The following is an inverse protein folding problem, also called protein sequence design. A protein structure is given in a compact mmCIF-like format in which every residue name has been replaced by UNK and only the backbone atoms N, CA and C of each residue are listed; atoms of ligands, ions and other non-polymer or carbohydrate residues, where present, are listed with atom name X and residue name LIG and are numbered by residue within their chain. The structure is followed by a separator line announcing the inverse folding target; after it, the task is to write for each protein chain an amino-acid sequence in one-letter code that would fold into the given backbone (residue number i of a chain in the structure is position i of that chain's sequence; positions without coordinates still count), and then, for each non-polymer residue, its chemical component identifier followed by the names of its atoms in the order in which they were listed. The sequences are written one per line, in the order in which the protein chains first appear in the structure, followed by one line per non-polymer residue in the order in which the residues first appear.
data_IF_687674333439
#
_entry.id   IF_687674333439
#
_cell.length_a   1.000
_cell.length_b   1.000
_cell.length_c   1.000
_cell.angle_alpha   90.00
_cell.angle_beta   90.00
_cell.angle_gamma   90.00
#
_symmetry.space_group_name_H-M   'P 1'
#
loop_
_entity.id
_entity.type
_entity.pdbx_description
1 polymer ?
#
# COMPACT_ATOMS: atom_id res chain seq x y z
N UNK A 1 63.59 -2.02 -34.53
CA UNK A 1 63.06 -2.39 -33.18
C UNK A 1 62.14 -1.13 -32.79
N UNK A 2 61.04 -1.06 -33.28
CA UNK A 2 59.88 0.17 -32.70
C UNK A 2 58.89 -0.75 -31.78
N UNK A 3 58.97 -0.29 -30.27
CA UNK A 3 58.56 -1.02 -28.74
C UNK A 3 57.41 -0.06 -29.44
N UNK A 4 55.82 -0.20 -29.47
CA UNK A 4 54.93 0.25 -29.38
C UNK A 4 54.48 -0.15 -28.06
N UNK A 5 54.39 0.95 -26.88
CA UNK A 5 53.76 1.01 -25.89
C UNK A 5 52.61 1.03 -26.30
N UNK A 6 51.40 -0.05 -25.80
CA UNK A 6 50.40 -0.09 -25.81
C UNK A 6 49.63 0.88 -24.45
N UNK A 7 49.31 2.13 -24.36
CA UNK A 7 48.56 2.50 -22.94
C UNK A 7 47.26 1.99 -23.11
N UNK A 8 46.88 1.36 -22.29
CA UNK A 8 45.22 0.84 -21.40
C UNK A 8 44.80 1.78 -20.73
N UNK A 9 43.98 2.55 -21.69
CA UNK A 9 43.55 3.84 -20.62
C UNK A 9 42.67 2.25 -20.06
N UNK A 10 42.68 2.71 -18.74
CA UNK A 10 40.97 1.94 -17.78
C UNK A 10 40.37 2.88 -17.61
N UNK A 11 39.18 3.08 -18.48
CA UNK A 11 37.82 3.76 -18.16
C UNK A 11 37.20 3.60 -16.54
N UNK A 12 37.23 4.36 -15.78
CA UNK A 12 37.06 4.16 -14.12
C UNK A 12 35.11 3.21 -14.88
N UNK A 13 34.84 2.12 -14.81
CA UNK A 13 33.43 1.88 -14.23
C UNK A 13 32.83 2.67 -13.20
N UNK A 14 32.14 3.68 -13.81
CA UNK A 14 31.42 4.50 -13.22
C UNK A 14 30.24 3.23 -12.72
N UNK A 15 30.35 3.18 -11.27
CA UNK A 15 29.45 2.58 -10.26
C UNK A 15 28.43 3.51 -10.73
N UNK A 16 27.17 2.56 -11.23
CA UNK A 16 25.81 3.21 -11.33
C UNK A 16 25.52 3.56 -9.83
N UNK A 17 24.87 4.99 -10.22
CA UNK A 17 24.45 5.43 -8.54
C UNK A 17 22.71 4.41 -7.98
N UNK A 18 23.03 4.20 -6.81
CA UNK A 18 22.17 3.24 -6.48
C UNK A 18 20.65 3.63 -6.74
N UNK A 19 19.30 2.96 -7.11
CA UNK A 19 18.37 3.85 -7.31
C UNK A 19 17.97 4.12 -6.05
N UNK A 20 16.87 5.33 -5.83
CA UNK A 20 16.37 5.25 -4.61
C UNK A 20 15.04 4.39 -4.67
N UNK A 21 14.22 4.07 -3.91
CA UNK A 21 13.07 3.27 -3.68
C UNK A 21 11.98 3.84 -3.12
N UNK A 22 10.96 3.96 -3.80
CA UNK A 22 9.48 4.77 -3.13
C UNK A 22 8.13 2.90 -2.89
N UNK A 23 8.03 3.00 -2.31
CA UNK A 23 6.94 1.45 -1.99
C UNK A 23 5.69 2.86 -1.63
N UNK A 24 4.76 2.31 -2.02
CA UNK A 24 3.81 2.61 -1.80
C UNK A 24 2.58 1.62 -1.67
N UNK A 25 1.69 1.54 -0.36
CA UNK A 25 0.94 0.26 -0.32
C UNK A 25 -0.10 0.99 0.14
N UNK A 26 -1.05 0.48 -0.50
CA UNK A 26 -2.87 0.94 -0.05
C UNK A 26 -3.17 -0.38 0.79
N UNK A 27 -4.18 0.06 1.69
CA UNK A 27 -5.15 -0.87 3.10
C UNK A 27 -6.16 -0.93 2.22
N UNK A 28 -6.64 -2.49 2.05
CA UNK A 28 -7.87 -3.10 1.65
C UNK A 28 -8.37 -2.20 0.35
N UNK A 29 -7.17 -2.56 -0.71
CA UNK A 29 -8.14 -1.44 -1.83
C UNK A 29 -7.79 -3.10 -3.02
N UNK A 30 -9.46 -2.86 -3.71
CA UNK A 30 -9.11 -3.88 -4.63
C UNK A 30 -8.85 -3.68 -6.13
N UNK A 31 -8.13 -4.99 -6.62
CA UNK A 31 -7.41 -4.26 -7.76
C UNK A 31 -8.18 -3.76 -9.32
N UNK A 32 -9.82 -4.34 -8.87
CA UNK A 32 -10.98 -3.77 -9.91
C UNK A 32 -11.58 -2.28 -9.23
N UNK A 33 -10.96 -1.78 -8.49
CA UNK A 33 -11.31 -0.17 -7.82
C UNK A 33 -10.31 0.55 -8.61
N UNK A 34 -9.46 -0.12 -9.80
CA UNK A 34 -8.73 1.29 -9.95
C UNK A 34 -9.60 1.27 -11.84
N UNK A 35 -9.16 2.87 -12.51
CA UNK A 35 -9.60 3.29 -13.65
C UNK A 35 -8.98 2.11 -14.66
N UNK A 36 -7.70 2.26 -14.33
CA UNK A 36 -7.10 1.14 -15.47
C UNK A 36 -7.11 -0.29 -15.55
N UNK A 37 -7.67 -0.71 -14.37
CA UNK A 37 -8.22 -2.27 -14.13
C UNK A 37 -10.10 -2.21 -14.20
N UNK A 38 -10.63 -1.31 -14.95
CA UNK A 38 -12.03 -1.05 -15.52
C UNK A 38 -12.80 -0.27 -14.88
N UNK A 39 -12.37 0.32 -13.49
CA UNK A 39 -13.72 1.01 -12.38
C UNK A 39 -13.59 1.87 -13.50
N UNK A 40 -15.04 2.07 -13.77
CA UNK A 40 -16.39 3.21 -14.52
C UNK A 40 -16.87 3.98 -13.74
N UNK A 41 -16.26 3.84 -11.86
CA UNK A 41 -16.82 4.98 -11.14
C UNK A 41 -15.76 5.40 -10.27
N UNK A 42 -14.64 4.87 -9.62
CA UNK A 42 -13.53 5.14 -9.41
C UNK A 42 -12.26 6.22 -10.25
N UNK A 43 -11.96 6.96 -9.52
CA UNK A 43 -10.80 8.26 -10.91
C UNK A 43 -9.84 7.84 -9.81
N UNK A 44 -8.64 7.58 -10.57
CA UNK A 44 -7.56 7.15 -9.82
C UNK A 44 -6.15 7.50 -10.99
N UNK A 45 -6.54 8.66 -11.45
CA UNK A 45 -5.39 9.13 -12.95
C UNK A 45 -4.01 9.25 -12.13
N UNK A 46 -3.69 9.28 -10.94
CA UNK A 46 -2.28 9.24 -10.39
C UNK A 46 -1.77 7.80 -10.55
N UNK A 47 -2.41 7.07 -9.66
CA UNK A 47 -2.11 5.91 -9.80
C UNK A 47 -1.95 5.02 -11.28
N UNK A 48 -2.94 5.26 -12.13
CA UNK A 48 -3.14 4.77 -13.31
C UNK A 48 -2.00 5.42 -14.10
N UNK A 49 -1.49 6.72 -13.58
CA UNK A 49 0.04 7.18 -14.71
C UNK A 49 1.31 6.55 -14.12
N UNK A 50 0.84 5.26 -12.78
CA UNK A 50 2.03 4.42 -12.26
C UNK A 50 1.71 3.43 -13.42
N UNK A 51 1.00 2.95 -13.38
CA UNK A 51 0.61 1.46 -14.51
C UNK A 51 1.37 2.00 -16.18
N UNK A 52 0.80 3.37 -16.28
CA UNK A 52 1.00 3.88 -17.34
C UNK A 52 2.74 3.87 -17.70
N UNK A 53 3.50 4.28 -16.66
CA UNK A 53 5.04 4.87 -16.85
C UNK A 53 5.75 3.51 -16.71
N UNK A 54 5.50 2.62 -15.93
CA UNK A 54 5.52 1.16 -15.46
C UNK A 54 5.66 -0.28 -16.54
N UNK A 55 5.36 -1.09 -15.58
CA UNK A 55 4.95 -2.65 -16.06
C UNK A 55 4.19 -2.64 -15.06
N UNK A 56 2.68 -3.27 -15.53
CA UNK A 56 2.02 -4.06 -14.83
C UNK A 56 2.16 -5.45 -14.78
N UNK A 57 1.69 -6.09 -13.78
CA UNK A 57 1.93 -7.48 -13.36
C UNK A 57 0.18 -7.79 -13.35
N UNK A 58 0.08 -8.48 -14.44
CA UNK A 58 -1.28 -9.38 -14.39
C UNK A 58 -1.91 -10.46 -13.96
N UNK A 59 -0.74 -11.24 -13.13
CA UNK A 59 -0.80 -11.92 -11.70
C UNK A 59 -0.05 -11.62 -10.59
N UNK A 60 -0.31 -10.32 -10.10
CA UNK A 60 0.24 -9.44 -8.56
C UNK A 60 -0.55 -10.50 -7.90
N UNK A 61 -0.28 -11.38 -6.72
CA UNK A 61 -1.18 -11.64 -5.56
C UNK A 61 -0.70 -11.43 -3.91
N UNK A 62 -1.00 -10.92 -3.45
CA UNK A 62 -0.70 -11.22 -1.83
C UNK A 62 -0.65 -12.30 -1.26
N UNK A 63 0.15 -11.94 -0.10
CA UNK A 63 0.03 -13.51 0.47
C UNK A 63 -0.68 -14.38 1.36
N UNK A 64 -1.71 -13.21 1.37
CA UNK A 64 -2.67 -13.67 2.55
C UNK A 64 -4.32 -12.55 2.27
N UNK A 65 -5.22 -12.83 2.26
CA UNK A 65 -6.69 -12.13 2.55
C UNK A 65 -7.02 -11.10 3.12
N UNK A 66 -5.74 -10.75 4.20
CA UNK A 66 -5.98 -9.86 5.23
C UNK A 66 -4.73 -9.08 5.65
N UNK A 67 -4.46 -8.02 5.99
CA UNK A 67 -3.59 -7.01 6.25
C UNK A 67 -2.38 -7.82 6.73
N UNK A 68 -2.48 -7.85 8.44
CA UNK A 68 -0.78 -7.91 9.20
C UNK A 68 -0.20 -9.42 8.20
N UNK A 69 -0.72 -10.56 8.27
CA UNK A 69 0.35 -11.27 6.81
C UNK A 69 0.98 -11.07 6.15
N UNK A 70 -0.04 -10.33 4.95
CA UNK A 70 0.65 -9.62 3.64
C UNK A 70 1.50 -8.80 4.11
N UNK A 71 1.29 -7.49 5.07
CA UNK A 71 2.37 -6.62 5.65
C UNK A 71 3.84 -7.11 5.85
N UNK A 72 3.21 -8.59 6.85
CA UNK A 72 4.69 -9.38 7.45
C UNK A 72 5.35 -10.16 6.16
N UNK A 73 4.37 -10.18 5.38
CA UNK A 73 5.40 -10.89 4.34
C UNK A 73 6.01 -10.25 3.29
N UNK A 74 5.67 -8.57 3.34
CA UNK A 74 6.34 -7.77 2.32
C UNK A 74 7.42 -7.09 2.93
N UNK A 75 7.43 -7.12 4.08
CA UNK A 75 8.59 -6.38 5.04
C UNK A 75 9.86 -7.46 5.23
N UNK A 76 9.17 -9.58 5.40
CA UNK A 76 10.28 -10.18 5.38
C UNK A 76 10.75 -11.07 3.94
N UNK A 77 9.95 -11.13 3.04
CA UNK A 77 10.17 -11.88 1.94
C UNK A 77 9.55 -13.76 2.29
N UNK A 78 8.94 -13.61 3.41
CA UNK A 78 8.33 -15.00 3.38
C UNK A 78 6.73 -15.25 3.83
N UNK A 79 6.67 -16.36 3.47
CA UNK A 79 5.00 -16.50 3.88
C UNK A 79 4.93 -16.36 5.54
N UNK A 80 3.62 -15.97 5.42
CA UNK A 80 2.72 -15.84 6.79
C UNK A 80 2.91 -17.39 7.49
N UNK A 81 2.93 -18.36 6.91
CA UNK A 81 2.92 -19.71 8.49
C UNK A 81 4.54 -19.85 8.21
N UNK A 82 5.37 -19.34 7.59
CA UNK A 82 6.84 -19.42 8.44
C UNK A 82 7.01 -18.01 8.87
N UNK A 83 6.29 -17.19 8.96
CA UNK A 83 6.55 -16.17 10.43
C UNK A 83 5.87 -16.35 11.26
N UNK A 84 4.54 -17.32 11.35
CA UNK A 84 3.61 -17.21 12.69
C UNK A 84 2.75 -15.91 12.48
N UNK A 85 2.60 -14.83 11.16
CA UNK A 85 1.49 -14.01 11.16
C UNK A 85 0.59 -14.81 10.48
N UNK A 86 -0.60 -15.78 10.58
CA UNK A 86 -1.58 -15.80 9.57
C UNK A 86 -2.93 -15.11 9.71
N UNK A 87 -3.14 -14.64 10.59
CA UNK A 87 -4.20 -13.82 10.35
C UNK A 87 -3.96 -11.92 10.99
N UNK A 88 -5.24 -11.23 10.51
CA UNK A 88 -4.75 -9.73 11.02
C UNK A 88 -4.46 -10.16 12.81
N UNK A 89 -3.32 -8.85 13.03
CA UNK A 89 -3.09 -8.73 14.79
C UNK A 89 -4.06 -8.30 15.53
N UNK A 90 -4.80 -9.07 16.43
CA UNK A 90 -6.22 -8.59 17.09
C UNK A 90 -7.64 -9.81 16.45
N UNK A 91 -7.10 -11.01 15.54
CA UNK A 91 -8.23 -11.74 15.57
C UNK A 91 -8.04 -12.63 16.71
N UNK A 92 -9.28 -13.55 16.81
CA UNK A 92 -9.39 -14.35 17.97
C UNK A 92 -9.18 -15.50 16.92
N UNK A 93 -7.95 -16.22 17.42
CA UNK A 93 -7.44 -17.62 16.85
C UNK A 93 -7.04 -18.56 18.52
N UNK A 94 -6.43 -19.50 17.74
CA UNK A 94 -6.39 -20.76 18.74
C UNK A 94 -7.64 -21.11 20.21
N UNK A 95 -7.28 -21.26 21.19
CA UNK A 95 -8.40 -21.48 21.96
C UNK A 95 -9.52 -20.21 22.50
N UNK A 96 -8.71 -19.09 21.94
CA UNK A 96 -9.85 -17.74 21.93
C UNK A 96 -10.92 -17.63 21.15
N UNK A 97 -10.99 -18.52 19.66
CA UNK A 97 -11.81 -18.69 18.73
C UNK A 97 -12.91 -19.39 19.43
N UNK A 98 -14.20 -18.66 19.00
CA UNK A 98 -15.29 -18.97 19.78
C UNK A 98 -16.47 -19.61 18.77
N UNK A 99 -16.48 -19.43 17.98
CA UNK A 99 -17.08 -20.60 16.46
C UNK A 99 -17.44 -21.61 16.70
N UNK A 100 -18.26 -22.79 16.61
CA UNK A 100 -18.43 -24.47 17.01
C UNK A 100 -17.82 -24.70 15.45
N UNK A 101 -16.95 -24.35 14.78
CA UNK A 101 -16.50 -25.23 13.75
C UNK A 101 -15.80 -26.09 13.61
N UNK A 102 -15.35 -27.19 12.66
CA UNK A 102 -14.87 -28.33 12.50
C UNK A 102 -13.41 -28.30 13.23
N UNK A 103 -12.46 -26.96 12.65
CA UNK A 103 -10.98 -27.01 13.39
C UNK A 103 -10.62 -26.05 14.28
N UNK A 104 -9.98 -25.73 14.57
CA UNK A 104 -9.64 -24.09 15.33
C UNK A 104 -8.66 -23.54 14.28
N UNK A 105 -8.27 -22.23 13.61
CA UNK A 105 -7.64 -21.72 13.51
C UNK A 105 -6.53 -21.51 14.52
N UNK A 106 -5.38 -21.67 13.69
CA UNK A 106 -3.89 -21.84 14.43
C UNK A 106 -3.82 -20.47 15.25
N UNK A 107 -3.03 -20.92 16.43
CA UNK A 107 -2.34 -19.46 17.20
C UNK A 107 -1.72 -18.63 16.56
N UNK A 108 -2.32 -16.89 16.28
CA UNK A 108 -1.60 -15.94 15.29
C UNK A 108 -0.38 -15.66 16.62
N UNK A 109 0.64 -15.36 15.38
CA UNK A 109 1.68 -13.99 16.51
C UNK A 109 0.76 -12.70 16.07
N UNK A 110 1.40 -12.18 17.55
CA UNK A 110 1.17 -10.51 17.35
C UNK A 110 2.09 -9.71 17.29
N UNK A 111 3.07 -10.04 16.51
CA UNK A 111 4.42 -9.37 16.35
C UNK A 111 5.21 -10.15 15.25
N UNK A 112 5.79 -9.04 14.55
CA UNK A 112 7.16 -9.62 13.65
C UNK A 112 8.14 -9.64 14.52
N UNK A 113 8.65 -11.09 14.94
CA UNK A 113 10.12 -11.69 15.25
C UNK A 113 11.73 -10.58 14.48
N UNK A 114 11.81 -10.54 15.67
CA UNK A 114 12.97 -9.58 15.83
C UNK A 114 14.00 -10.33 15.06
N UNK A 115 13.86 -11.20 14.81
CA UNK A 115 15.04 -12.38 14.36
C UNK A 115 14.94 -12.30 12.92
N UNK A 116 14.01 -11.72 12.54
CA UNK A 116 13.77 -12.35 10.63
C UNK A 116 14.50 -10.67 10.54
N UNK A 117 15.18 -10.58 9.63
CA UNK A 117 15.70 -9.71 8.70
C UNK A 117 14.71 -8.99 7.86
N UNK A 118 14.45 -7.85 7.56
CA UNK A 118 13.26 -7.25 7.26
C UNK A 118 14.23 -6.42 5.51
N UNK A 119 13.36 -5.98 4.97
CA UNK A 119 14.21 -5.26 3.91
C UNK A 119 14.38 -3.72 4.08
N UNK A 120 13.93 -3.38 5.03
CA UNK A 120 14.43 -2.05 5.45
C UNK A 120 15.61 -2.31 6.18
N UNK A 121 15.85 -3.21 6.81
CA UNK A 121 16.94 -3.27 8.00
C UNK A 121 17.92 -3.64 6.53
N UNK A 122 17.99 -4.54 5.65
CA UNK A 122 18.80 -5.19 4.52
C UNK A 122 19.34 -3.52 3.66
N UNK A 123 18.07 -2.84 3.10
CA UNK A 123 18.44 -1.79 2.63
C UNK A 123 19.15 -0.62 3.90
N UNK A 124 19.04 -0.92 4.56
CA UNK A 124 19.95 0.19 5.54
C UNK A 124 21.51 -0.25 5.77
N UNK A 125 21.23 -1.49 5.97
CA UNK A 125 22.93 -2.44 5.78
C UNK A 125 23.47 -1.74 4.34
N UNK A 126 23.01 -1.61 3.21
CA UNK A 126 23.10 -1.58 1.82
C UNK A 126 23.46 -0.08 1.86
N UNK A 127 22.90 0.80 2.86
CA UNK A 127 23.62 2.23 2.90
C UNK A 127 22.55 3.17 2.83
N UNK A 128 21.47 2.60 2.57
CA UNK A 128 20.22 3.36 2.10
C UNK A 128 20.07 4.29 3.95
N UNK A 129 18.97 5.30 3.42
CA UNK A 129 17.98 6.25 4.35
C UNK A 129 17.00 5.59 4.20
N UNK A 130 16.31 5.36 5.37
CA UNK A 130 15.15 4.27 5.50
C UNK A 130 13.70 5.42 6.30
N UNK A 131 12.71 5.36 5.67
CA UNK A 131 11.63 6.35 6.03
C UNK A 131 10.34 5.11 5.84
N UNK A 132 9.52 5.62 7.08
CA UNK A 132 8.09 4.63 6.93
C UNK A 132 7.15 5.84 7.30
N UNK A 133 6.13 6.00 6.53
CA UNK A 133 5.39 6.68 7.02
C UNK A 133 3.36 5.51 7.51
N UNK A 134 2.56 5.69 8.12
CA UNK A 134 1.35 4.99 7.83
C UNK A 134 1.11 4.19 8.37
N UNK A 135 0.75 3.20 7.85
CA UNK A 135 -0.09 2.00 8.54
C UNK A 135 1.09 0.88 8.85
N UNK A 136 1.42 0.53 9.81
CA UNK A 136 2.16 -0.38 10.08
C UNK A 136 1.41 -1.53 10.68
N UNK A 137 0.90 -1.93 11.12
CA UNK A 137 0.08 -3.30 11.91
C UNK A 137 0.35 -4.58 11.94
N UNK A 138 1.81 -4.99 12.21
CA UNK A 138 2.52 -5.97 12.39
C UNK A 138 3.59 -6.14 13.36
N UNK A 139 3.36 -5.88 14.44
CA UNK A 139 3.88 -5.37 15.83
C UNK A 139 3.03 -3.66 16.88
N UNK A 140 3.84 -3.74 17.57
CA UNK A 140 3.72 -2.40 18.59
C UNK A 140 4.73 -1.83 19.20
N UNK A 141 5.31 -1.80 20.42
CA UNK A 141 6.44 -1.47 21.27
C UNK A 141 7.36 -2.81 21.05
N UNK A 142 8.46 -2.58 20.62
CA UNK A 142 9.90 -3.71 20.46
C UNK A 142 9.69 -4.04 18.96
N UNK A 143 8.97 -3.77 18.39
CA UNK A 143 8.68 -4.39 16.76
C UNK A 143 7.75 -3.48 16.11
N UNK A 144 7.98 -2.25 16.66
CA UNK A 144 7.66 -1.30 15.01
C UNK A 144 8.92 -1.01 13.96
N UNK A 145 8.60 0.21 13.48
CA UNK A 145 9.42 0.75 12.27
C UNK A 145 10.28 0.67 12.76
N UNK A 146 10.77 1.29 13.73
CA UNK A 146 12.11 1.68 13.87
C UNK A 146 12.72 0.51 14.39
N UNK A 147 12.67 -0.22 15.17
CA UNK A 147 13.06 -1.62 15.66
C UNK A 147 13.04 -2.49 14.10
N UNK A 148 12.45 -2.21 13.20
CA UNK A 148 12.79 -3.18 12.00
C UNK A 148 13.68 -2.13 10.80
N UNK A 149 14.45 -1.30 11.32
CA UNK A 149 15.53 -0.36 10.38
C UNK A 149 15.17 0.58 9.80
N UNK A 150 13.79 1.27 10.03
CA UNK A 150 13.37 2.36 9.58
C UNK A 150 14.50 3.52 10.39
N UNK A 151 14.65 4.47 9.86
CA UNK A 151 15.53 5.47 11.13
C UNK A 151 14.21 6.48 11.06
N UNK A 152 13.45 6.68 10.46
CA UNK A 152 12.30 7.70 10.83
C UNK A 152 11.11 7.83 10.28
N UNK A 153 9.68 7.27 11.36
CA UNK A 153 8.32 6.67 11.53
C UNK A 153 7.93 7.92 11.70
N UNK A 154 6.90 7.90 10.80
CA UNK A 154 5.69 8.97 10.57
C UNK A 154 4.06 8.28 10.66
N UNK A 155 3.66 8.01 11.76
CA UNK A 155 2.25 7.28 12.15
C UNK A 155 2.40 5.94 11.81
N UNK A 156 3.26 5.02 12.01
CA UNK A 156 3.36 3.37 12.17
C UNK A 156 3.82 3.17 13.59
N UNK A 157 2.61 2.37 13.75
CA UNK A 157 2.10 1.92 15.29
C UNK A 157 1.41 0.34 15.22
N UNK A 158 1.52 -0.06 15.96
CA UNK A 158 0.55 -1.07 16.06
C UNK A 158 -1.17 -1.37 15.65
N UNK A 159 -1.56 -0.11 15.89
CA UNK A 159 -2.68 -0.27 15.38
C UNK A 159 -3.51 -0.92 13.92
N UNK A 160 -3.99 -1.10 12.99
CA UNK A 160 -4.72 -1.49 11.90
C UNK A 160 -5.88 -0.60 11.37
N UNK A 161 -6.05 0.80 11.98
CA UNK A 161 -7.07 1.31 11.39
C UNK A 161 -6.46 3.03 12.05
N UNK A 162 -6.78 3.76 11.34
CA UNK A 162 -6.43 5.59 12.08
C UNK A 162 -7.79 5.56 13.12
N UNK A 163 -7.04 5.69 14.19
CA UNK A 163 -7.41 5.78 15.66
C UNK A 163 -9.01 7.01 15.80
N UNK A 164 -8.02 8.34 15.44
CA UNK A 164 -8.45 9.57 14.87
C UNK A 164 -9.31 9.78 13.77
N UNK A 165 -9.43 8.37 12.71
CA UNK A 165 -10.61 8.79 11.47
C UNK A 165 -9.33 9.43 10.84
N UNK A 166 -10.15 9.83 9.25
CA UNK A 166 -8.97 9.92 8.33
C UNK A 166 -9.01 11.56 8.46
N UNK A 167 -9.03 12.29 9.12
CA UNK A 167 -8.77 13.70 9.06
C UNK A 167 -8.71 14.45 10.49
N UNK A 168 -7.46 15.24 10.46
CA UNK A 168 -7.31 16.19 11.77
C UNK A 168 -8.18 16.36 12.47
N UNK A 169 -7.85 15.97 14.05
CA UNK A 169 -6.68 15.54 14.63
C UNK A 169 -7.22 14.05 14.55
N UNK A 170 -5.62 13.79 14.06
CA UNK A 170 -5.46 11.97 13.55
C UNK A 170 -5.37 11.26 15.17
N UNK A 171 -5.49 11.73 16.59
CA UNK A 171 -4.99 10.63 17.38
C UNK A 171 -4.00 9.91 17.27
N UNK A 172 -2.73 9.96 16.35
CA UNK A 172 -2.12 8.82 15.95
C UNK A 172 -0.51 9.39 17.07
N UNK A 173 -0.29 8.49 17.88
CA UNK A 173 1.32 8.93 18.53
C UNK A 173 2.37 9.02 17.91
N UNK A 174 2.57 8.95 17.00
CA UNK A 174 3.82 8.95 15.98
C UNK A 174 3.51 9.18 14.89
N UNK A 175 2.60 10.11 14.24
CA UNK A 175 2.37 11.47 13.62
C UNK A 175 1.44 12.49 14.53
N UNK A 176 1.86 14.26 13.84
CA UNK A 176 1.56 15.66 14.60
C UNK A 176 0.58 15.60 13.71
N UNK A 177 -0.26 15.87 14.16
CA UNK A 177 -1.62 16.48 13.26
C UNK A 177 -1.04 17.93 12.41
N UNK A 178 -1.84 18.18 11.71
CA UNK A 178 -1.87 19.50 10.67
C UNK A 178 -3.16 19.70 10.35
N UNK A 179 -3.01 20.56 9.98
CA UNK A 179 -4.45 22.01 9.84
C UNK A 179 -5.37 20.94 10.15
N UNK A 180 -6.26 21.82 11.14
CA UNK A 180 -7.61 21.24 11.32
C UNK A 180 -8.20 20.64 10.03
N UNK A 181 -9.19 18.87 10.12
CA UNK A 181 -9.68 18.89 8.67
C UNK A 181 -9.05 18.50 7.86
N UNK A 182 -7.35 18.72 7.38
CA UNK A 182 -6.37 17.86 6.86
C UNK A 182 -6.87 16.38 6.57
N UNK A 183 -6.92 15.64 5.30
CA UNK A 183 -7.08 14.49 5.06
C UNK A 183 -5.66 13.29 5.19
N UNK A 184 -5.87 12.10 6.08
CA UNK A 184 -4.47 11.72 6.79
C UNK A 184 -3.62 11.33 5.06
N UNK A 185 -4.41 10.81 4.04
CA UNK A 185 -3.35 10.23 3.23
C UNK A 185 -2.23 11.46 2.52
N UNK A 186 -3.29 12.70 2.99
CA UNK A 186 -2.47 14.00 2.39
C UNK A 186 -0.63 14.36 2.91
N UNK A 187 -1.44 14.03 4.60
CA UNK A 187 -0.46 14.31 5.68
C UNK A 187 1.01 13.36 5.30
N UNK A 188 0.54 12.01 5.20
CA UNK A 188 1.31 11.02 4.92
C UNK A 188 2.05 11.52 3.80
N UNK A 189 1.53 11.80 2.83
CA UNK A 189 2.48 12.13 1.43
C UNK A 189 3.13 13.68 1.71
N UNK A 190 2.92 14.46 2.44
CA UNK A 190 3.41 15.26 2.60
C UNK A 190 4.99 15.32 3.55
N UNK A 191 4.89 14.13 4.89
CA UNK A 191 5.35 13.54 6.10
C UNK A 191 6.49 12.66 4.77
N UNK A 192 6.26 12.19 3.69
CA UNK A 192 7.24 11.26 2.77
C UNK A 192 8.28 12.49 1.74
N UNK A 193 7.33 13.62 0.90
CA UNK A 193 8.30 14.86 0.48
C UNK A 193 9.04 15.50 1.20
N UNK A 194 8.51 15.87 2.42
CA UNK A 194 9.75 16.17 3.42
C UNK A 194 10.73 15.54 4.17
N UNK A 195 10.63 13.77 3.92
CA UNK A 195 12.13 13.25 4.08
C UNK A 195 12.95 13.07 2.51
N UNK A 196 12.49 12.59 1.23
CA UNK A 196 12.85 12.88 0.19
C UNK A 196 13.17 13.79 0.02
N UNK A 197 13.04 15.06 0.08
CA UNK A 197 13.31 16.78 -0.23
C UNK A 197 14.98 17.28 0.98
N UNK A 198 15.72 16.20 2.01
CA UNK A 198 16.43 16.39 3.00
C UNK A 198 17.61 16.50 1.95
N UNK A 199 18.16 18.16 2.06
CA UNK A 199 19.14 17.61 1.09
C UNK A 199 20.54 17.30 1.16
N UNK A 200 21.14 16.91 2.68
CA UNK A 200 22.49 17.07 3.04
C UNK A 200 22.77 15.53 3.08
N UNK A 201 22.25 14.73 2.27
CA UNK A 201 22.90 13.16 1.92
C UNK A 201 23.16 12.72 0.24
N UNK A 202 23.91 12.55 0.18
CA UNK A 202 24.60 11.66 -1.39
C UNK A 202 23.47 9.91 -0.95
N UNK A 203 23.62 9.43 -0.19
CA UNK A 203 22.88 8.41 0.37
C UNK A 203 21.46 8.31 -0.86
N UNK A 204 21.13 6.79 -1.32
CA UNK A 204 20.03 6.73 -1.58
C UNK A 204 18.56 6.68 -0.59
N UNK A 205 17.40 6.87 -1.21
CA UNK A 205 16.39 6.67 -0.03
C UNK A 205 15.83 5.34 -0.23
N UNK A 206 15.21 4.15 0.87
CA UNK A 206 13.98 3.55 0.99
C UNK A 206 12.52 4.55 1.46
N UNK A 207 11.86 4.74 0.97
CA UNK A 207 10.51 5.35 1.57
C UNK A 207 9.49 4.81 1.55
N UNK A 208 8.82 4.27 2.78
CA UNK A 208 7.52 3.22 2.82
C UNK A 208 6.37 4.03 2.66
N UNK A 209 5.84 4.59 1.86
CA UNK A 209 4.28 4.65 2.61
C UNK A 209 3.39 3.94 2.48
N UNK A 210 2.81 3.60 3.37
CA UNK A 210 1.83 2.66 3.45
C UNK A 210 0.56 3.65 4.11
N UNK A 211 -0.29 3.47 3.53
CA UNK A 211 -1.99 4.54 3.65
C UNK A 211 -2.37 3.59 4.72
N UNK A 212 -3.51 4.55 5.28
CA UNK A 212 -4.67 3.32 5.79
C UNK A 212 -5.71 3.20 4.99
N UNK A 213 -5.77 4.15 4.19
CA UNK A 213 -6.46 3.99 2.76
C UNK A 213 -6.56 2.91 1.99
N UNK A 214 -7.58 2.18 1.62
CA UNK A 214 -9.05 2.67 2.07
C UNK A 214 -9.56 1.85 2.90
N UNK A 215 -8.75 1.45 4.02
CA UNK A 215 -9.72 0.74 5.26
C UNK A 215 -10.63 1.68 5.88
N UNK A 216 -11.66 0.59 6.51
CA UNK A 216 -12.51 1.56 7.70
C UNK A 216 -12.20 2.34 8.85
N UNK A 217 -12.53 3.07 9.10
CA UNK A 217 -14.14 3.47 8.97
C UNK A 217 -13.71 4.19 7.72
N UNK A 218 -14.41 4.24 6.99
CA UNK A 218 -14.57 4.94 5.16
C UNK A 218 -14.97 6.66 5.80
N UNK A 219 -14.02 7.62 5.30
CA UNK A 219 -14.74 8.61 5.34
C UNK A 219 -14.53 9.38 3.91
N UNK A 220 -14.86 10.44 4.01
CA UNK A 220 -14.83 11.71 2.81
C UNK A 220 -14.79 12.79 3.50
N UNK A 221 -14.44 14.15 2.27
CA UNK A 221 -14.83 15.17 2.74
C UNK A 221 -15.98 15.81 1.74
N UNK A 222 -16.77 16.59 2.51
CA UNK A 222 -18.36 16.98 2.11
C UNK A 222 -18.44 16.93 0.35
N UNK A 223 -17.14 17.62 -0.10
CA UNK A 223 -16.81 18.20 -1.46
C UNK A 223 -16.75 16.59 -2.35
N UNK A 224 -16.09 15.81 -1.82
CA UNK A 224 -15.62 14.81 -2.67
C UNK A 224 -17.00 13.83 -2.49
N UNK A 225 -17.73 13.31 -1.06
CA UNK A 225 -18.81 12.93 -1.38
C UNK A 225 -20.09 13.07 -2.10
N UNK A 226 -19.91 14.98 -2.06
CA UNK A 226 -21.22 15.55 -3.24
C UNK A 226 -20.68 15.17 -4.95
N UNK A 227 -19.13 14.96 -5.20
CA UNK A 227 -18.95 14.35 -6.74
C UNK A 227 -19.29 13.13 -6.64
N UNK A 228 -18.94 12.26 -5.78
CA UNK A 228 -19.43 10.86 -6.20
C UNK A 228 -20.68 10.28 -6.29
N UNK A 229 -21.49 11.08 -4.77
CA UNK A 229 -22.96 11.05 -4.60
C UNK A 229 -23.39 11.55 -6.44
N UNK A 230 -23.41 12.41 -6.98
CA UNK A 230 -23.74 12.75 -8.45
C UNK A 230 -23.78 12.06 -9.29
N UNK A 231 -21.90 11.26 -9.13
CA UNK A 231 -22.03 10.30 -10.12
C UNK A 231 -23.06 8.74 -9.91
N UNK A 232 -23.24 8.26 -8.61
CA UNK A 232 -23.49 7.36 -8.51
C UNK A 232 -25.48 7.50 -9.02
N UNK A 233 -25.98 8.45 -8.35
CA UNK A 233 -27.52 8.98 -9.02
C UNK A 233 -27.29 8.78 -10.43
N UNK A 234 -26.32 9.35 -11.36
CA UNK A 234 -26.31 9.79 -12.35
C UNK A 234 -26.03 8.08 -13.34
N UNK A 235 -25.47 7.11 -12.88
CA UNK A 235 -24.86 5.94 -13.29
C UNK A 235 -26.53 5.25 -13.22
N UNK A 236 -27.11 5.62 -12.05
CA UNK A 236 -28.78 4.71 -11.96
C UNK A 236 -28.47 3.58 -10.79
N UNK A 237 -29.19 3.85 -10.22
CA UNK A 237 -29.01 3.23 -8.57
C UNK A 237 -29.45 1.59 -9.32
N UNK A 238 -27.93 0.31 -8.77
CA UNK A 238 -28.01 -0.72 -9.36
C UNK A 238 -29.46 -1.29 -9.03
N UNK A 239 -30.37 -2.32 -9.23
CA UNK A 239 -31.55 -2.85 -8.57
C UNK A 239 -31.22 -4.05 -7.75
N UNK A 240 -30.22 -4.32 -7.64
CA UNK A 240 -29.94 -5.67 -6.50
C UNK A 240 -28.24 -4.94 -6.72
N UNK A 241 -28.01 -4.80 -5.11
CA UNK A 241 -26.44 -3.97 -4.63
C UNK A 241 -26.05 -4.87 -4.13
N UNK A 242 -26.42 -6.13 -3.80
CA UNK A 242 -25.92 -7.22 -2.85
C UNK A 242 -26.82 -8.78 -3.59
N UNK A 243 -25.84 -9.24 -3.69
CA UNK A 243 -26.06 -10.91 -3.30
C UNK A 243 -25.27 -11.69 -2.34
N UNK A 244 -25.84 -12.75 -2.36
CA UNK A 244 -25.05 -13.68 -0.92
C UNK A 244 -24.49 -14.55 -1.77
N UNK A 245 -23.25 -14.55 -1.05
CA UNK A 245 -22.20 -15.49 -1.50
C UNK A 245 -22.23 -16.44 -0.21
N UNK A 246 -22.71 -17.59 -0.36
CA UNK A 246 -22.63 -18.63 0.82
C UNK A 246 -23.82 -17.97 1.59
N UNK A 247 -23.22 -17.42 2.35
CA UNK A 247 -23.68 -17.08 3.98
C UNK A 247 -23.86 -15.35 4.18
N UNK A 248 -22.71 -14.72 3.51
CA UNK A 248 -22.60 -13.60 3.32
C UNK A 248 -23.13 -12.45 2.22
N UNK A 249 -23.50 -11.34 2.83
CA UNK A 249 -23.94 -10.69 1.47
C UNK A 249 -22.77 -9.80 1.04
N UNK A 250 -22.69 -9.76 -0.39
CA UNK A 250 -21.67 -9.40 -1.19
C UNK A 250 -22.02 -8.60 -2.22
N UNK A 251 -21.14 -7.03 -1.92
CA UNK A 251 -21.74 -6.00 -2.99
C UNK A 251 -21.34 -6.10 -4.62
N UNK A 252 -22.45 -5.38 -5.36
CA UNK A 252 -22.05 -6.33 -6.78
C UNK A 252 -22.06 -4.78 -7.53
N UNK A 253 -21.93 -3.93 -6.99
CA UNK A 253 -21.25 -2.97 -8.01
C UNK A 253 -20.66 -1.58 -7.24
N UNK A 254 -19.93 -0.88 -8.12
CA UNK A 254 -19.07 0.51 -7.41
C UNK A 254 -20.33 1.19 -7.68
N UNK A 255 -20.72 1.76 -6.53
CA UNK A 255 -21.39 2.87 -6.50
C UNK A 255 -21.60 3.70 -4.63
N UNK A 256 -20.34 3.52 -3.93
CA UNK A 256 -20.09 3.84 -2.79
C UNK A 256 -19.77 5.22 -2.63
N UNK A 257 -20.33 6.23 -2.37
CA UNK A 257 -19.85 8.03 -2.63
C UNK A 257 -18.74 8.16 -1.55
N UNK A 258 -18.95 7.28 -0.47
CA UNK A 258 -17.73 7.97 1.03
C UNK A 258 -16.91 7.02 0.42
N UNK A 259 -16.27 6.03 -0.69
CA UNK A 259 -15.37 5.08 -0.94
C UNK A 259 -14.72 5.99 -2.18
N UNK A 260 -15.65 6.28 -3.14
CA UNK A 260 -14.85 6.55 -4.28
C UNK A 260 -14.25 8.29 -3.59
N UNK A 261 -14.84 9.21 -2.97
CA UNK A 261 -13.84 10.11 -2.30
C UNK A 261 -12.63 9.61 -1.44
N UNK A 262 -12.63 8.57 -0.64
CA UNK A 262 -11.52 8.03 -0.42
C UNK A 262 -10.70 7.59 -1.18
N UNK A 263 -11.03 7.34 -2.25
CA UNK A 263 -10.44 6.50 -3.34
C UNK A 263 -9.36 7.85 -4.26
N UNK A 264 -10.32 8.75 -4.30
CA UNK A 264 -9.63 10.06 -4.78
C UNK A 264 -8.52 10.35 -3.86
N UNK A 265 -9.20 11.15 -2.36
CA UNK A 265 -8.19 11.52 -1.89
C UNK A 265 -6.43 10.49 -1.60
N UNK A 266 -7.05 9.57 -1.44
CA UNK A 266 -5.16 8.65 -1.90
C UNK A 266 -4.82 8.92 -2.92
N UNK A 267 -5.37 8.81 -4.16
CA UNK A 267 -4.83 8.92 -5.79
C UNK A 267 -4.60 10.59 -5.57
N UNK A 268 -4.71 11.33 -4.80
CA UNK A 268 -4.04 12.74 -4.85
C UNK A 268 -2.97 12.32 -3.97
N UNK A 269 -2.86 12.15 -2.94
CA UNK A 269 -1.69 12.03 -2.21
C UNK A 269 -0.61 11.24 -2.86
N UNK A 270 -0.65 10.05 -3.75
CA UNK A 270 -0.23 9.31 -4.69
C UNK A 270 0.32 10.70 -5.81
N UNK A 271 -0.25 11.34 -6.29
CA UNK A 271 -0.15 12.38 -7.48
C UNK A 271 0.76 13.60 -6.66
N UNK A 272 0.82 13.98 -5.22
CA UNK A 272 1.72 15.00 -4.58
C UNK A 272 2.86 14.16 -4.23
N UNK A 273 3.37 13.29 -4.44
CA UNK A 273 4.73 11.90 -3.98
C UNK A 273 5.09 12.04 -4.96
N UNK A 274 4.74 11.27 -5.97
CA UNK A 274 5.04 11.29 -8.03
C UNK A 274 5.32 12.67 -8.40
N UNK A 275 4.42 13.58 -8.22
CA UNK A 275 5.02 14.98 -8.86
C UNK A 275 6.00 15.37 -8.15
N UNK A 276 6.75 15.15 -7.07
CA UNK A 276 7.34 15.76 -6.14
C UNK A 276 8.75 15.33 -6.41
N UNK A 277 8.89 13.85 -7.13
CA UNK A 277 10.08 13.26 -7.21
C UNK A 277 10.56 13.98 -8.61
N UNK A 278 9.43 14.35 -9.70
CA UNK A 278 9.68 14.70 -10.61
C UNK A 278 10.62 16.31 -10.98
N UNK A 279 9.50 16.66 -9.81
CA UNK A 279 10.04 18.36 -9.54
C UNK A 279 11.98 18.44 -9.22
N UNK A 280 11.69 17.17 -8.47
CA UNK A 280 13.05 17.35 -7.76
C UNK A 280 14.39 16.64 -8.81
N UNK A 281 13.82 15.90 -10.01
CA UNK A 281 14.67 15.11 -10.86
C UNK A 281 14.94 14.01 -10.58
N UNK A 282 14.32 13.21 -9.08
CA UNK A 282 14.45 12.09 -9.11
C UNK A 282 13.70 11.17 -9.43
N UNK A 283 13.10 11.34 -10.37
CA UNK A 283 12.11 10.37 -10.81
C UNK A 283 13.04 9.23 -11.97
N UNK A 284 13.68 9.79 -12.60
CA UNK A 284 14.70 9.41 -13.34
C UNK A 284 15.67 8.10 -12.76
N UNK A 285 15.80 8.32 -11.61
CA UNK A 285 16.55 7.42 -10.74
C UNK A 285 15.93 6.82 -9.38
N UNK A 286 14.89 6.65 -9.49
CA UNK A 286 13.48 6.36 -8.19
C UNK A 286 13.10 5.25 -9.11
N UNK A 287 12.99 3.85 -8.22
CA UNK A 287 11.95 2.55 -8.78
C UNK A 287 10.93 3.05 -7.52
N UNK A 288 9.56 3.47 -8.31
CA UNK A 288 8.07 3.42 -7.84
C UNK A 288 7.96 2.18 -8.11
N UNK A 289 7.33 1.86 -6.31
CA UNK A 289 6.12 0.72 -6.81
C UNK A 289 5.17 0.70 -6.27
N UNK A 290 3.76 0.40 -6.37
CA UNK A 290 2.74 0.38 -6.28
C UNK A 290 1.61 -0.96 -6.14
N UNK A 291 1.31 -0.72 -4.88
CA UNK A 291 0.50 -2.33 -4.43
C UNK A 291 -0.40 -2.25 -3.63
N UNK A 292 -1.67 -3.21 -2.92
CA UNK A 292 -2.15 -3.21 -1.88
C UNK A 292 -1.53 -4.64 -1.14
N UNK A 293 -1.60 -4.36 -0.03
CA UNK A 293 -1.98 -5.66 0.87
C UNK A 293 -3.13 -6.84 1.14
N UNK A 294 -4.15 -6.42 0.85
CA UNK A 294 -4.97 -7.68 0.11
C UNK A 294 -6.49 -6.88 -0.32
N UNK A 295 -7.23 -7.61 -0.88
CA UNK A 295 -8.33 -7.40 -1.62
C UNK A 295 -9.44 -5.95 -1.50
N UNK A 296 -9.67 -5.84 -2.09
CA UNK A 296 -11.27 -4.78 -1.62
C UNK A 296 -12.16 -5.60 -0.72
N UNK A 297 -12.83 -4.50 0.19
CA UNK A 297 -14.21 -4.85 0.99
C UNK A 297 -15.35 -4.76 0.11
N UNK A 298 -15.95 -6.31 -0.18
CA UNK A 298 -16.97 -6.47 -0.87
C UNK A 298 -17.85 -6.84 0.38
N UNK A 299 -17.38 -7.41 1.27
CA UNK A 299 -18.26 -8.20 2.20
C UNK A 299 -17.84 -7.82 3.79
N UNK A 300 -18.52 -7.92 4.48
CA UNK A 300 -17.89 -7.38 5.87
C UNK A 300 -17.76 -6.06 6.02
N UNK A 301 -17.18 -5.53 7.18
CA UNK A 301 -16.99 -4.04 7.12
C UNK A 301 -17.89 -3.11 6.88
N UNK A 302 -17.14 -2.53 5.79
CA UNK A 302 -18.15 -1.57 5.63
C UNK A 302 -19.18 -1.80 4.00
N UNK A 303 -18.77 -3.13 3.49
CA UNK A 303 -19.21 -3.06 2.04
C UNK A 303 -18.94 -2.20 1.31
N UNK A 304 -17.69 -1.70 1.44
CA UNK A 304 -17.35 -0.58 0.54
C UNK A 304 -17.47 -0.46 -1.14
N UNK A 305 -17.06 -1.54 -1.84
CA UNK A 305 -16.42 -1.69 -3.10
C UNK A 305 -17.16 -3.03 -3.35
N UNK A 306 -17.37 -3.54 -4.85
CA UNK A 306 -17.44 -4.70 -5.47
C UNK A 306 -16.14 -4.72 -6.34
N UNK A 307 -15.48 -6.23 -6.21
CA UNK A 307 -14.95 -6.95 -6.56
C UNK A 307 -14.91 -7.57 -7.96
N UNK A 308 -16.46 -7.33 -8.41
CA UNK A 308 -16.81 -8.11 -9.82
C UNK A 308 -15.37 -7.87 -10.76
N UNK A 309 -15.61 -9.05 -11.92
CA UNK A 309 -15.74 -10.02 -11.90
C UNK A 309 -15.01 -11.35 -10.92
N UNK A 310 -14.17 -10.41 -10.08
CA UNK A 310 -13.35 -11.45 -9.48
C UNK A 310 -14.32 -11.86 -7.93
N UNK A 311 -14.35 -13.10 -7.94
CA UNK A 311 -14.94 -13.15 -6.22
C UNK A 311 -14.23 -13.10 -5.17
N UNK A 312 -14.77 -13.04 -4.44
CA UNK A 312 -14.62 -12.49 -2.37
C UNK A 312 -14.35 -11.15 -2.56
N UNK A 313 -13.14 -11.26 -1.42
CA UNK A 313 -12.82 -9.90 -1.12
C UNK A 313 -12.00 -9.77 0.13
N UNK A 314 -11.44 -9.14 0.50
CA UNK A 314 -10.91 -9.00 1.77
C UNK A 314 -11.63 -10.19 2.81
N UNK A 315 -10.65 -10.89 3.19
CA UNK A 315 -11.10 -12.08 4.47
C UNK A 315 -11.45 -12.99 3.38
N UNK A 316 -11.64 -13.38 1.88
CA UNK A 316 -11.89 -14.59 1.19
C UNK A 316 -10.58 -14.92 -0.03
N UNK A 317 -10.38 -16.26 0.33
CA UNK A 317 -8.95 -16.70 -0.38
C UNK A 317 -9.13 -16.63 -2.02
N UNK A 318 -10.19 -16.47 -2.68
CA UNK A 318 -10.64 -15.78 -3.96
C UNK A 318 -9.59 -14.89 -4.49
N UNK A 319 -9.91 -14.78 -6.01
CA UNK A 319 -9.18 -14.12 -6.66
C UNK A 319 -9.18 -12.49 -6.45
N UNK A 320 -11.01 -12.00 -5.50
CA UNK A 320 -11.15 -11.11 -5.28
C UNK A 320 -10.72 -9.85 -3.99
N UNK A 321 -9.87 -11.46 -2.90
CA UNK A 321 -9.38 -11.21 -1.97
C UNK A 321 -7.78 -10.89 -2.21
N UNK A 322 -7.20 -11.64 -2.58
CA UNK A 322 -5.03 -11.97 -2.95
C UNK A 322 -5.13 -11.43 -4.04
N UNK A 323 -5.94 -11.38 -5.43
CA UNK A 323 -5.30 -10.74 -6.17
C UNK A 323 -5.25 -9.33 -6.64
N UNK A 324 -4.21 -8.67 -6.48
CA UNK A 324 -3.69 -7.20 -6.11
C UNK A 324 -3.29 -6.27 -7.51
N UNK A 325 -3.33 -5.24 -7.19
CA UNK A 325 -2.53 -4.14 -8.41
C UNK A 325 -1.19 -4.34 -7.92
N UNK A 326 0.08 -4.30 -9.32
CA UNK A 326 0.76 -4.25 -8.60
C UNK A 326 1.89 -3.51 -9.71
N UNK A 327 2.40 -2.42 -9.80
CA UNK A 327 2.90 -1.92 -10.76
C UNK A 327 4.58 -1.44 -10.75
N UNK A 328 5.23 -1.44 -11.30
CA UNK A 328 6.31 -1.18 -11.18
C UNK A 328 7.35 0.36 -12.29
N UNK A 329 7.58 0.94 -11.84
CA UNK A 329 8.02 2.13 -12.64
C UNK A 329 9.70 1.74 -12.27
N UNK A 330 10.48 1.10 -12.96
CA UNK A 330 12.72 1.23 -12.82
C UNK A 330 12.99 1.37 -13.89
N UNK A 331 13.61 2.82 -13.80
CA UNK A 331 13.95 3.48 -14.92
C UNK A 331 15.25 2.21 -15.27
N UNK A 332 15.65 2.40 -16.91
CA UNK A 332 16.03 1.51 -17.31
C UNK A 332 15.91 0.37 -17.48
N UNK A 333 14.74 -0.26 -16.71
CA UNK A 333 14.43 -1.51 -16.38
C UNK A 333 13.15 -2.17 -17.29
N UNK A 334 11.83 -1.79 -16.95
CA UNK A 334 10.67 -1.58 -17.00
C UNK A 334 10.51 -0.53 -18.34
N UNK A 335 9.45 -1.21 -19.20
CA UNK A 335 9.22 -0.62 -20.18
C UNK A 335 7.51 0.44 -19.95
N UNK A 336 7.58 1.36 -20.48
CA UNK A 336 6.41 2.01 -20.25
C UNK A 336 5.33 1.28 -20.80
N UNK A 337 4.04 1.21 -20.07
CA UNK A 337 2.69 0.34 -20.59
C UNK A 337 3.04 -0.79 -20.56
N UNK A 338 4.37 -1.48 -20.66
CA UNK A 338 4.00 -3.09 -20.52
C UNK A 338 3.15 -3.87 -19.57
N UNK A 339 3.09 -4.93 -19.44
CA UNK A 339 2.35 -5.98 -18.67
C UNK A 339 3.42 -7.00 -18.87
N UNK A 340 3.31 -8.08 -17.59
CA UNK A 340 3.64 -9.24 -17.53
C UNK A 340 2.56 -10.32 -16.54
#
# INVERSE_FOLDING_TARGET
MRNLLSVFFALPLLAADKPNILFILADDLGIKDLSCEGSAFYETPHIDSIAQSGMRFTNGYSTCQVCSPSRASIMSGQYPARIGITDWIGAATGMKWKRNDKVLPPENGSRLPAKITTVSEALKSGGYRTFFAGKWHIGGEGSGPEDHGFEVNKGGYYSGSPRGGYFAPFNNPKLNDGPNGEALPIRLARETNNFISQKNSKKPFFAFLSFYSVHGPIQTSPALWEKYRKKATASGLAKERFKNDRTLPVRQVQDCPIYGGMMESMDNAVGLVTSHLKKLGLDKNTIVIFTSDNGGVSSGDAFATACLPLRGGKGRQWEGGIRQPYYIVAPGVTKPGSTS
#
